data_IF_703635200646
#
_entry.id   IF_703635200646
#
_cell.length_a   1.000
_cell.length_b   1.000
_cell.length_c   1.000
_cell.angle_alpha   90.00
_cell.angle_beta   90.00
_cell.angle_gamma   90.00
#
_symmetry.space_group_name_H-M   'P 1'
#
loop_
_entity.id
_entity.type
_entity.pdbx_description
1 polymer ?
#
# COMPACT_ATOMS: atom_id res chain seq x y z
N UNK A 1 -4.05 -7.03 30.16
CA UNK A 1 -2.54 -7.51 29.37
C UNK A 1 -2.85 -8.29 28.43
N UNK A 2 -2.45 -7.64 27.07
CA UNK A 2 -2.94 -8.35 25.62
C UNK A 2 -2.57 -9.82 26.01
N UNK A 3 -3.19 -10.99 25.08
CA UNK A 3 -2.46 -12.06 25.15
C UNK A 3 -1.64 -12.16 24.15
N UNK A 4 -0.09 -12.90 24.48
CA UNK A 4 1.31 -12.45 23.59
C UNK A 4 0.09 -13.61 22.41
N UNK A 5 -0.44 -14.51 21.94
CA UNK A 5 -1.20 -15.16 21.26
C UNK A 5 -1.85 -14.11 20.09
N UNK A 6 -2.61 -12.85 20.64
CA UNK A 6 -3.73 -11.84 20.14
C UNK A 6 -2.52 -11.18 19.39
N UNK A 7 -1.51 -10.84 20.26
CA UNK A 7 -0.33 -9.47 19.58
C UNK A 7 0.09 -10.36 18.47
N UNK A 8 0.79 -11.58 18.66
CA UNK A 8 1.40 -12.22 17.22
C UNK A 8 0.31 -12.50 16.15
N UNK A 9 -1.02 -12.19 16.33
CA UNK A 9 -1.84 -12.55 15.23
C UNK A 9 -2.12 -11.25 14.41
N UNK A 10 -1.96 -9.77 15.53
CA UNK A 10 -2.58 -8.53 15.03
C UNK A 10 -1.15 -8.02 13.69
N UNK A 11 0.33 -8.79 14.58
CA UNK A 11 1.19 -8.45 13.58
C UNK A 11 1.40 -8.91 12.49
N UNK A 12 0.79 -10.46 12.19
CA UNK A 12 0.97 -11.03 11.11
C UNK A 12 -0.06 -10.06 10.14
N UNK A 13 -1.67 -10.18 10.70
CA UNK A 13 -2.79 -9.33 9.91
C UNK A 13 -2.00 -7.72 9.30
N UNK A 14 -1.31 -7.38 10.10
CA UNK A 14 -0.85 -5.96 9.63
C UNK A 14 0.06 -6.23 8.51
N UNK A 15 1.54 -7.34 8.61
CA UNK A 15 2.11 -7.19 7.92
C UNK A 15 1.51 -7.70 6.36
N UNK A 16 0.49 -8.78 6.04
CA UNK A 16 -0.01 -8.76 5.18
C UNK A 16 -0.88 -7.84 4.67
N UNK A 17 -1.65 -6.76 5.54
CA UNK A 17 -2.22 -5.53 4.76
C UNK A 17 -1.14 -4.91 4.18
N UNK A 18 -0.01 -4.95 4.80
CA UNK A 18 1.45 -3.84 4.31
C UNK A 18 1.74 -4.42 2.55
N UNK A 19 1.96 -5.67 2.72
CA UNK A 19 1.82 -6.05 1.42
C UNK A 19 1.06 -5.91 0.30
N UNK A 20 0.01 -6.15 0.43
CA UNK A 20 -1.42 -6.22 -0.04
C UNK A 20 -1.36 -5.02 -0.47
N UNK A 21 -0.98 -4.01 0.06
CA UNK A 21 -1.04 -2.47 -0.26
C UNK A 21 0.51 -1.87 -1.44
N UNK A 22 1.45 -2.53 -0.63
CA UNK A 22 2.45 -2.58 -1.78
C UNK A 22 2.26 -3.20 -2.81
N UNK A 23 1.64 -4.08 -3.24
CA UNK A 23 1.22 -5.18 -4.10
C UNK A 23 0.25 -4.31 -5.02
N UNK A 24 -0.71 -3.83 -4.68
CA UNK A 24 -1.74 -2.54 -5.51
C UNK A 24 -0.92 -1.25 -5.81
N UNK A 25 0.26 -1.13 -5.13
CA UNK A 25 0.61 0.29 -5.44
C UNK A 25 1.29 0.55 -6.61
N UNK A 26 2.21 -1.50 -6.85
CA UNK A 26 3.12 -1.36 -8.14
C UNK A 26 2.26 -1.73 -8.89
N UNK A 27 0.98 -2.40 -9.12
CA UNK A 27 -0.42 -3.21 -10.03
C UNK A 27 -0.85 -1.38 -10.27
N UNK A 28 -0.97 -0.17 -9.91
CA UNK A 28 -0.99 0.87 -10.36
C UNK A 28 -0.44 1.51 -10.70
N UNK A 29 0.84 1.29 -10.72
CA UNK A 29 2.10 1.65 -11.24
C UNK A 29 2.48 1.00 -12.73
N UNK A 30 1.83 -0.09 -12.86
CA UNK A 30 2.26 -0.64 -13.88
C UNK A 30 1.23 -0.59 -14.82
N UNK A 31 -0.24 -0.41 -14.57
CA UNK A 31 -1.24 0.03 -15.12
C UNK A 31 -1.36 1.35 -15.75
N UNK A 32 -1.06 2.33 -15.10
CA UNK A 32 -0.29 3.33 -15.40
C UNK A 32 0.73 3.21 -16.59
N UNK A 33 1.60 2.40 -16.15
CA UNK A 33 2.53 3.19 -17.71
C UNK A 33 1.77 2.02 -18.82
N UNK A 34 1.00 1.19 -18.72
CA UNK A 34 0.94 0.33 -20.02
C UNK A 34 -0.27 1.60 -21.09
N UNK A 35 -0.88 2.44 -20.49
CA UNK A 35 -1.49 3.85 -21.23
C UNK A 35 -0.55 4.02 -21.83
N UNK A 36 0.86 4.32 -21.56
CA UNK A 36 2.07 5.29 -22.23
C UNK A 36 2.16 5.19 -23.95
N UNK A 37 1.64 6.33 -24.53
CA UNK A 37 1.57 6.08 -26.20
C UNK A 37 0.28 6.05 -26.72
N UNK A 38 -0.71 5.09 -25.57
CA UNK A 38 -2.09 5.20 -26.49
C UNK A 38 -2.95 6.73 -26.45
N UNK A 39 -2.32 7.62 -25.90
CA UNK A 39 -2.99 8.83 -25.97
C UNK A 39 -4.04 9.19 -24.49
N UNK A 40 -4.38 8.20 -23.59
CA UNK A 40 -4.71 7.84 -23.06
C UNK A 40 -5.01 8.78 -21.83
N UNK A 41 -4.59 10.15 -21.50
CA UNK A 41 -4.21 10.87 -20.17
C UNK A 41 -4.79 10.55 -19.15
N UNK A 42 -5.61 10.71 -18.82
CA UNK A 42 -7.08 10.66 -17.81
C UNK A 42 -7.16 9.46 -17.44
N UNK A 43 -6.58 8.22 -18.46
CA UNK A 43 -6.59 7.05 -16.92
C UNK A 43 -5.14 7.00 -16.74
N UNK A 44 -4.02 7.96 -17.19
CA UNK A 44 -2.89 7.60 -16.47
C UNK A 44 -2.55 8.30 -15.57
N UNK A 45 -3.17 9.68 -15.38
CA UNK A 45 -3.31 9.92 -14.27
C UNK A 45 -4.47 9.35 -13.11
N UNK A 46 -5.49 9.06 -13.88
CA UNK A 46 -6.42 8.15 -12.80
C UNK A 46 -5.75 7.19 -11.58
N UNK A 47 -4.75 5.89 -12.76
CA UNK A 47 -4.16 5.05 -12.46
C UNK A 47 -2.80 5.20 -10.99
N UNK A 48 -2.07 6.44 -11.48
CA UNK A 48 -1.22 7.38 -11.10
C UNK A 48 -1.10 7.68 -9.59
N UNK A 49 -2.44 8.14 -9.44
CA UNK A 49 -3.17 9.01 -8.26
C UNK A 49 -3.41 7.73 -7.10
N UNK A 50 -3.97 6.66 -7.29
CA UNK A 50 -4.05 5.64 -7.19
C UNK A 50 -3.01 4.74 -6.55
N UNK A 51 -1.95 4.89 -7.52
CA UNK A 51 -0.41 4.45 -7.00
C UNK A 51 -0.17 5.35 -5.56
N UNK A 52 0.01 6.63 -6.55
CA UNK A 52 0.74 7.73 -4.75
C UNK A 52 -0.38 7.52 -3.89
N UNK A 53 -1.65 7.28 -3.87
CA UNK A 53 -2.36 7.23 -2.29
C UNK A 53 -2.21 5.66 -1.83
N UNK A 54 -1.70 4.65 -2.46
CA UNK A 54 -1.26 3.35 -1.76
C UNK A 54 -0.35 3.45 -1.14
N UNK A 55 0.89 4.00 -1.75
CA UNK A 55 2.04 4.52 -1.42
C UNK A 55 2.19 5.23 -0.01
N UNK A 56 1.56 6.40 0.05
CA UNK A 56 1.31 7.41 1.22
C UNK A 56 0.57 6.33 2.23
N UNK A 57 -0.28 5.59 1.67
CA UNK A 57 -1.24 4.54 2.93
C UNK A 57 0.28 3.69 3.58
N UNK A 58 0.50 2.89 2.49
CA UNK A 58 1.67 2.27 3.63
C UNK A 58 2.65 2.69 4.17
N UNK A 59 3.00 3.89 3.79
CA UNK A 59 4.25 4.22 4.19
C UNK A 59 3.73 4.82 5.26
N UNK A 60 2.57 5.44 5.77
CA UNK A 60 1.84 5.88 6.80
C UNK A 60 1.62 5.10 8.23
N UNK A 61 1.60 3.76 7.34
CA UNK A 61 1.05 2.69 8.36
C UNK A 61 1.99 1.79 8.97
N UNK A 62 3.18 2.22 8.17
CA UNK A 62 4.83 1.60 8.34
C UNK A 62 4.73 2.51 9.69
N UNK A 63 4.96 3.64 9.36
CA UNK A 63 5.41 4.54 10.51
C UNK A 63 4.67 4.62 11.72
N UNK A 64 3.18 4.50 11.69
CA UNK A 64 2.74 4.63 12.85
C UNK A 64 2.79 3.09 13.41
N UNK A 65 3.47 1.87 13.00
CA UNK A 65 3.54 0.54 13.37
C UNK A 65 4.92 0.66 14.02
N UNK A 66 6.12 1.54 13.45
CA UNK A 66 7.55 1.50 14.22
C UNK A 66 7.29 2.25 15.57
N UNK A 67 6.44 3.39 15.46
CA UNK A 67 6.03 3.94 16.48
C UNK A 67 5.19 3.19 17.50
N UNK A 68 4.40 2.67 17.58
CA UNK A 68 3.90 1.41 17.97
C UNK A 68 4.55 0.37 19.14
N UNK A 69 5.83 0.31 18.37
CA UNK A 69 6.23 -1.01 18.55
C UNK A 69 7.84 -0.20 20.00
N UNK A 70 7.89 0.83 18.73
CA UNK A 70 9.37 2.11 20.15
C UNK A 70 8.95 1.85 21.73
#
# INVERSE_FOLDING_TARGET
MMSPHFQKLLITLFLMLIISLVVLALYCRNKSQSYIGTGRVAEIEAWSIKAAFSWILSGGLSIGFILMIL
#
